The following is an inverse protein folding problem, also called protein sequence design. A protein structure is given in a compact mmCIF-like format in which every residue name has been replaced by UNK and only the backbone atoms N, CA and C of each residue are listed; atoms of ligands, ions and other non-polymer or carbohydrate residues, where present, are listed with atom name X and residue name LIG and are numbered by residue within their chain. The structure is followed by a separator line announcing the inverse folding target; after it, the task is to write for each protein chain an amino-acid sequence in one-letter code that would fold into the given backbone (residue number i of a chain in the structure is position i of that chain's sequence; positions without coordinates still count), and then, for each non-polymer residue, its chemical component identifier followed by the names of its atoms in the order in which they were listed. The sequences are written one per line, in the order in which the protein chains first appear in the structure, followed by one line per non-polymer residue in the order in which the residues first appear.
data_IF_687676792461
#
_entry.id   IF_687676792461
#
_cell.length_a   1.000
_cell.length_b   1.000
_cell.length_c   1.000
_cell.angle_alpha   90.00
_cell.angle_beta   90.00
_cell.angle_gamma   90.00
#
_symmetry.space_group_name_H-M   'P 1'
#
loop_
_entity.id
_entity.type
_entity.pdbx_description
1 polymer ?
#
# COMPACT_ATOMS: atom_id res chain seq x y z
N UNK A 1 1.60 -11.33 -9.95
CA UNK A 1 1.38 -10.62 -9.58
C UNK A 1 2.02 -9.12 -10.25
N UNK A 2 3.75 -9.36 -9.59
CA UNK A 2 4.33 -8.34 -10.27
C UNK A 2 4.19 -7.92 -11.89
N UNK A 3 4.34 -9.39 -12.60
CA UNK A 3 4.01 -8.84 -14.11
C UNK A 3 2.95 -8.27 -14.82
N UNK A 4 1.98 -8.74 -13.46
CA UNK A 4 0.19 -7.91 -13.56
C UNK A 4 0.31 -7.03 -13.60
N UNK A 5 1.39 -6.31 -12.56
CA UNK A 5 1.43 -4.83 -12.22
C UNK A 5 2.00 -4.01 -12.95
N UNK A 6 3.16 -4.55 -13.91
CA UNK A 6 4.20 -3.99 -14.75
C UNK A 6 3.41 -3.99 -16.32
N UNK A 7 3.21 -4.92 -16.32
CA UNK A 7 2.09 -5.21 -17.86
C UNK A 7 0.88 -4.05 -17.92
N UNK A 8 0.07 -4.23 -17.00
CA UNK A 8 -0.75 -3.40 -16.70
C UNK A 8 -0.32 -2.08 -16.95
N UNK A 9 0.66 -1.06 -16.17
CA UNK A 9 0.95 -0.13 -16.14
C UNK A 9 1.55 0.12 -17.93
N UNK A 10 2.50 -0.65 -18.36
CA UNK A 10 3.20 -0.50 -19.61
C UNK A 10 2.21 -0.83 -20.87
N UNK A 11 1.02 -0.99 -20.44
CA UNK A 11 -0.19 -1.29 -21.54
C UNK A 11 -0.69 -0.05 -21.51
N UNK A 12 -0.93 0.86 -20.74
CA UNK A 12 -1.63 1.99 -20.35
C UNK A 12 -0.84 3.01 -20.60
N UNK A 13 0.54 3.57 -20.68
CA UNK A 13 0.83 4.57 -21.00
C UNK A 13 2.48 3.85 -21.41
N UNK A 14 3.09 4.08 -22.69
CA UNK A 14 4.61 4.80 -22.89
C UNK A 14 5.71 4.71 -21.97
N UNK A 15 5.05 5.95 -20.93
CA UNK A 15 6.06 6.64 -19.67
C UNK A 15 6.07 5.43 -18.52
N UNK A 16 5.00 4.73 -18.09
CA UNK A 16 5.42 3.87 -17.61
C UNK A 16 5.97 2.50 -17.97
N UNK A 17 6.33 2.10 -19.39
CA UNK A 17 6.73 1.37 -19.95
C UNK A 17 8.33 2.07 -19.80
N UNK A 18 8.52 3.01 -19.99
CA UNK A 18 9.92 3.35 -19.91
C UNK A 18 10.72 3.72 -18.63
N UNK A 19 9.40 3.28 -17.48
CA UNK A 19 10.08 3.64 -16.19
C UNK A 19 10.09 2.57 -15.59
N UNK A 20 9.51 1.27 -15.96
CA UNK A 20 9.97 -0.45 -15.27
C UNK A 20 11.20 0.12 -15.40
N UNK A 21 11.73 -0.99 -14.15
CA UNK A 21 13.54 -1.58 -13.75
C UNK A 21 13.49 -2.51 -14.54
N UNK A 22 14.66 -2.69 -15.18
CA UNK A 22 15.03 -3.86 -15.09
C UNK A 22 14.94 -5.28 -14.85
N UNK A 23 14.62 -6.33 -15.24
CA UNK A 23 13.92 -7.48 -15.07
C UNK A 23 15.23 -7.98 -13.55
N UNK A 24 16.17 -7.92 -13.28
CA UNK A 24 17.21 -7.68 -12.64
C UNK A 24 16.75 -7.01 -11.20
N UNK A 25 16.74 -6.16 -11.44
CA UNK A 25 16.79 -5.07 -10.48
C UNK A 25 16.04 -4.91 -9.86
N UNK A 26 14.83 -5.77 -10.50
CA UNK A 26 13.22 -5.60 -9.64
C UNK A 26 12.87 -6.67 -7.62
N UNK A 27 12.12 -5.89 -7.24
CA UNK A 27 12.53 -6.72 -5.34
C UNK A 27 11.04 -7.42 -5.48
N UNK A 28 10.89 -8.79 -5.56
CA UNK A 28 9.97 -8.99 -6.07
C UNK A 28 9.15 -9.89 -4.35
N UNK A 29 9.63 -9.01 -3.35
CA UNK A 29 8.90 -8.99 -1.90
C UNK A 29 7.56 -8.23 -1.72
N UNK A 30 7.00 -9.13 -1.22
CA UNK A 30 5.22 -8.66 -0.77
C UNK A 30 5.43 -8.39 0.84
N UNK A 31 4.64 -7.35 0.80
CA UNK A 31 4.64 -6.57 2.33
C UNK A 31 3.73 -6.72 2.80
N UNK A 32 2.61 -6.15 2.25
CA UNK A 32 1.05 -6.15 3.22
C UNK A 32 0.48 -6.89 2.62
N UNK A 33 0.72 -7.57 1.08
CA UNK A 33 -0.60 -8.05 0.68
C UNK A 33 -0.38 -9.57 1.06
N UNK A 34 0.67 -10.70 1.48
CA UNK A 34 0.08 -11.85 2.72
C UNK A 34 -1.02 -11.52 3.67
N UNK A 35 -1.37 -10.20 4.43
CA UNK A 35 -1.59 -10.00 5.52
C UNK A 35 -3.28 -9.65 5.00
N UNK A 36 -3.96 -9.44 3.69
CA UNK A 36 -4.96 -9.41 2.97
C UNK A 36 -5.32 -11.27 2.42
N UNK A 37 -6.86 -10.87 2.24
CA UNK A 37 -7.28 -11.49 1.72
C UNK A 37 -6.85 -12.23 0.32
N UNK A 38 -6.76 -13.06 0.18
CA UNK A 38 -5.99 -13.52 -1.60
C UNK A 38 -6.26 -13.19 -2.57
N UNK A 39 -7.70 -12.72 -2.76
CA UNK A 39 -8.63 -12.24 -4.00
C UNK A 39 -8.48 -10.79 -3.74
N UNK A 40 -8.19 -10.18 -2.90
CA UNK A 40 -7.80 -8.53 -3.02
C UNK A 40 -6.56 -8.39 -2.67
N UNK A 41 -5.00 -9.65 -2.64
CA UNK A 41 -4.10 -9.14 -2.41
C UNK A 41 -3.29 -8.64 -3.49
N UNK A 42 -3.75 -8.69 -4.98
CA UNK A 42 -3.30 -8.11 -6.13
C UNK A 42 -3.41 -6.72 -6.05
N UNK A 43 -4.70 -5.80 -5.76
CA UNK A 43 -4.99 -4.78 -5.14
C UNK A 43 -4.73 -3.72 -4.04
N UNK A 44 -3.80 -4.77 -3.27
CA UNK A 44 -3.28 -4.11 -2.12
C UNK A 44 -1.92 -3.81 -2.86
N UNK A 45 -1.06 -4.88 -3.05
CA UNK A 45 -0.37 -5.02 -4.02
C UNK A 45 0.15 -3.65 -4.77
N UNK A 46 -0.67 -3.78 -5.22
CA UNK A 46 -1.03 -2.42 -6.41
C UNK A 46 -0.66 -0.82 -5.96
N UNK A 47 -1.73 -0.66 -4.79
CA UNK A 47 -1.57 0.56 -4.09
C UNK A 47 -0.34 0.66 -3.68
N UNK A 48 0.17 -0.30 -2.77
CA UNK A 48 1.31 -0.53 -2.19
C UNK A 48 2.41 0.16 -2.29
N UNK A 49 2.77 -0.87 -4.12
CA UNK A 49 3.59 -0.20 -5.26
C UNK A 49 3.66 1.67 -5.31
N UNK A 50 2.49 2.02 -5.61
CA UNK A 50 1.78 3.55 -5.59
C UNK A 50 2.53 4.35 -4.47
N UNK A 51 2.51 3.55 -3.28
CA UNK A 51 2.51 4.32 -2.03
C UNK A 51 4.09 4.02 -2.19
N UNK A 52 4.86 3.50 -2.76
CA UNK A 52 6.52 3.52 -2.34
C UNK A 52 6.66 4.37 -3.75
N UNK A 53 6.65 4.54 -4.94
CA UNK A 53 6.31 5.35 -5.43
C UNK A 53 6.57 6.91 -5.44
N UNK A 54 5.35 7.00 -3.87
CA UNK A 54 5.32 8.40 -3.85
C UNK A 54 6.12 8.70 -2.83
N UNK A 55 6.55 7.84 -2.09
CA UNK A 55 6.88 8.31 -0.47
C UNK A 55 7.86 7.20 -0.16
N UNK A 56 8.61 6.23 -0.86
CA UNK A 56 9.58 5.48 -0.78
C UNK A 56 10.56 5.37 -1.91
N UNK A 57 11.30 3.55 -1.90
CA UNK A 57 11.63 2.79 -3.08
C UNK A 57 10.66 2.19 -3.64
N UNK A 58 10.26 2.50 -5.21
CA UNK A 58 9.43 1.79 -6.23
C UNK A 58 10.47 0.40 -6.17
N UNK A 59 9.83 -1.09 -5.90
CA UNK A 59 10.55 -2.18 -6.64
C UNK A 59 10.41 -2.68 -7.92
N UNK A 60 9.31 -1.97 -8.77
CA UNK A 60 9.46 -1.99 -10.26
C UNK A 60 9.77 -1.02 -11.35
N UNK A 61 9.75 0.21 -10.98
CA UNK A 61 9.74 1.43 -11.48
C UNK A 61 10.83 2.79 -10.93
N UNK A 62 11.00 2.57 -11.74
CA UNK A 62 12.15 3.67 -11.82
C UNK A 62 11.54 5.38 -11.26
N UNK A 63 12.29 5.98 -10.27
CA UNK A 63 11.71 7.13 -9.78
C UNK A 63 12.71 8.54 -10.02
N UNK A 64 13.13 8.29 -11.16
CA UNK A 64 14.38 9.37 -11.86
C UNK A 64 13.29 10.60 -12.36
N UNK A 65 12.47 10.74 -12.61
CA UNK A 65 11.38 11.69 -13.07
C UNK A 65 10.54 11.76 -11.94
N UNK A 66 10.38 13.33 -10.71
CA UNK A 66 9.60 13.38 -9.71
C UNK A 66 8.36 13.36 -10.69
N UNK A 67 7.74 14.30 -11.58
CA UNK A 67 6.72 13.96 -12.59
C UNK A 67 6.22 13.08 -12.88
N UNK A 68 7.07 12.31 -13.43
CA UNK A 68 6.35 10.86 -14.16
C UNK A 68 6.01 9.73 -12.83
N UNK A 69 6.96 10.04 -12.06
CA UNK A 69 6.70 9.17 -10.35
C UNK A 69 5.26 9.68 -9.92
N UNK A 70 4.88 10.74 -9.62
CA UNK A 70 3.82 11.40 -9.39
C UNK A 70 2.42 11.28 -10.14
N UNK A 71 2.77 10.88 -11.32
CA UNK A 71 1.63 10.42 -12.22
C UNK A 71 1.04 8.85 -12.21
N UNK A 72 2.22 8.42 -11.85
CA UNK A 72 2.11 6.61 -11.83
C UNK A 72 1.67 6.17 -10.52
N UNK A 73 2.49 7.10 -9.57
CA UNK A 73 1.85 6.55 -8.31
C UNK A 73 0.54 7.05 -7.75
N UNK A 74 -0.54 7.93 -8.64
CA UNK A 74 -1.72 8.19 -8.68
C UNK A 74 -2.21 6.93 -9.35
N UNK A 75 -2.12 6.89 -10.90
CA UNK A 75 -2.29 6.13 -11.92
C UNK A 75 -2.74 4.03 -10.64
N UNK A 76 -1.39 3.82 -10.32
CA UNK A 76 -1.79 2.85 -9.33
C UNK A 76 -2.04 2.86 -7.96
N UNK A 77 -2.45 3.92 -7.45
CA UNK A 77 -3.77 3.89 -6.56
C UNK A 77 -4.94 3.60 -7.29
N UNK A 78 -5.47 4.66 -8.23
CA UNK A 78 -6.51 4.50 -9.00
C UNK A 78 -6.93 2.91 -9.26
N UNK A 79 -6.01 2.54 -9.69
CA UNK A 79 -5.56 1.41 -10.71
C UNK A 79 -6.04 0.31 -9.50
N UNK A 80 -5.17 -0.07 -8.40
CA UNK A 80 -5.53 -0.93 -7.20
C UNK A 80 -6.90 -0.97 -7.02
N UNK A 81 -7.31 0.68 -6.84
CA UNK A 81 -8.37 0.65 -6.23
C UNK A 81 -9.80 -0.59 -7.24
N UNK A 82 -9.52 -0.29 -8.98
CA UNK A 82 -10.32 -0.43 -9.64
C UNK A 82 -10.19 -2.57 -9.50
N UNK A 83 -9.25 -2.33 -9.33
CA UNK A 83 -8.54 -4.12 -9.31
C UNK A 83 -9.60 -4.51 -7.94
N UNK A 84 -10.13 -4.27 -6.95
CA UNK A 84 -10.83 -4.17 -5.77
C UNK A 84 -12.17 -4.26 -5.75
N UNK A 85 -12.72 -3.27 -6.64
CA UNK A 85 -14.07 -2.71 -7.04
C UNK A 85 -14.23 -3.82 -7.71
N UNK A 86 -13.75 -4.36 -8.75
CA UNK A 86 -13.88 -5.56 -9.42
C UNK A 86 -14.80 -6.88 -8.73
N UNK A 87 -13.85 -7.09 -7.66
CA UNK A 87 -14.96 -8.13 -6.82
C UNK A 87 -15.83 -8.02 -6.34
N UNK A 88 -16.41 -6.73 -6.09
CA UNK A 88 -17.17 -6.53 -5.38
C UNK A 88 -17.39 -5.95 -4.18
N UNK A 89 -16.24 -6.05 -3.69
CA UNK A 89 -16.32 -5.83 -2.08
C UNK A 89 -15.79 -4.13 -2.03
N UNK A 90 -16.90 -3.23 -1.77
CA UNK A 90 -17.11 -2.04 -1.67
C UNK A 90 -16.32 -1.26 -0.20
N UNK A 91 -16.51 -2.51 0.99
CA UNK A 91 -15.98 -2.09 1.99
C UNK A 91 -14.53 -1.94 1.98
N UNK A 92 -13.62 -2.87 1.31
CA UNK A 92 -12.42 -2.98 1.00
C UNK A 92 -11.76 -1.84 0.15
N UNK A 93 -12.74 -1.31 -0.79
CA UNK A 93 -12.25 0.25 -1.46
C UNK A 93 -12.26 1.24 -0.31
N UNK A 94 -13.45 1.40 0.72
CA UNK A 94 -13.78 1.73 1.40
C UNK A 94 -12.47 2.42 1.98
N UNK A 95 -12.13 0.65 3.17
CA UNK A 95 -11.30 0.93 3.74
C UNK A 95 -9.62 0.94 2.80
N UNK A 96 -9.61 0.88 1.78
CA UNK A 96 -8.07 1.53 1.20
C UNK A 96 -8.15 2.86 0.88
N UNK A 97 -9.03 3.56 0.75
CA UNK A 97 -9.47 4.72 0.31
C UNK A 97 -8.93 5.94 1.47
N UNK A 98 -9.42 5.36 2.95
CA UNK A 98 -8.91 5.60 4.25
C UNK A 98 -7.81 5.09 4.67
N UNK A 99 -7.01 4.34 4.37
CA UNK A 99 -5.11 4.02 4.71
C UNK A 99 -4.56 5.28 3.38
N UNK A 100 -5.17 5.22 2.07
CA UNK A 100 -4.61 6.12 1.61
C UNK A 100 -4.27 7.65 2.18
N UNK A 101 -5.12 8.11 2.24
CA UNK A 101 -5.98 9.34 2.72
C UNK A 101 -5.04 9.70 4.42
N UNK A 102 -5.07 8.58 4.97
CA UNK A 102 -4.38 8.37 6.35
C UNK A 102 -2.82 8.43 6.01
N UNK A 103 -2.12 7.95 5.48
CA UNK A 103 -0.89 7.90 4.90
C UNK A 103 -0.04 9.50 4.63
N UNK A 104 -1.20 9.78 3.47
CA UNK A 104 -0.76 10.92 2.92
C UNK A 104 -1.02 12.13 4.10
N UNK A 105 -1.94 11.96 4.82
CA UNK A 105 -1.82 13.08 6.23
C UNK A 105 -0.52 12.69 6.71
N UNK A 106 -0.16 11.55 7.28
CA UNK A 106 1.02 11.66 8.03
C UNK A 106 1.86 12.04 7.64
N UNK A 107 2.03 11.26 6.67
CA UNK A 107 3.71 12.17 5.21
C UNK A 107 3.41 13.83 5.74
N UNK A 108 2.22 14.05 5.39
CA UNK A 108 2.57 15.58 5.26
C UNK A 108 2.35 16.68 6.07
N UNK A 109 2.22 15.75 7.14
CA UNK A 109 3.25 16.07 9.19
C UNK A 109 4.41 15.42 9.24
N UNK A 110 4.90 14.95 8.45
CA UNK A 110 6.13 14.00 9.14
C UNK A 110 6.37 13.08 10.35
N UNK A 111 4.63 12.96 10.69
CA UNK A 111 4.45 12.12 11.77
C UNK A 111 4.79 10.65 11.10
N UNK A 112 4.87 9.43 12.33
CA UNK A 112 4.93 8.10 11.95
C UNK A 112 3.66 7.82 12.06
N UNK A 113 3.57 6.04 11.15
CA UNK A 113 2.60 5.51 11.51
C UNK A 113 1.74 4.88 10.61
N UNK A 114 2.66 4.66 9.36
CA UNK A 114 1.99 4.62 8.32
C UNK A 114 1.92 3.06 8.08
N UNK A 115 3.43 2.46 8.67
CA UNK A 115 3.52 0.93 8.72
C UNK A 115 2.35 0.32 9.67
N UNK A 116 2.25 0.65 10.22
CA UNK A 116 1.01 -0.18 11.52
C UNK A 116 -0.62 0.65 10.36
N UNK A 117 -0.39 1.87 9.91
CA UNK A 117 -1.61 1.85 9.37
C UNK A 117 -2.16 0.81 8.11
N UNK A 118 -0.72 0.13 7.21
CA UNK A 118 -0.72 -0.46 5.89
C UNK A 118 -0.94 -1.95 6.65
N UNK A 119 -0.33 -2.28 7.66
CA UNK A 119 -0.54 -3.80 8.36
C UNK A 119 -1.89 -3.73 9.08
N UNK A 120 -3.00 -3.03 9.53
CA UNK A 120 -4.06 -3.16 10.30
C UNK A 120 -5.33 -2.44 9.11
N UNK A 121 -4.87 -2.33 8.13
CA UNK A 121 -5.66 -2.35 7.25
C UNK A 121 -6.21 -3.63 6.32
N UNK A 122 -4.85 -4.17 6.14
CA UNK A 122 -4.51 -5.17 5.15
C UNK A 122 -4.77 -6.80 5.53
N UNK A 123 -4.94 -6.57 7.12
CA UNK A 123 -5.42 -7.94 7.77
C UNK A 123 -6.81 -7.52 8.48
N UNK A 124 -7.50 -6.64 8.54
CA UNK A 124 -8.88 -6.09 8.72
C UNK A 124 -9.78 -5.96 7.26
N UNK A 125 -9.61 -5.92 6.19
CA UNK A 125 -10.00 -5.39 5.11
C UNK A 125 -11.55 -5.74 5.16
N UNK A 126 -12.27 -4.89 4.44
CA UNK A 126 -13.61 -4.82 5.03
C UNK A 126 -14.35 -5.94 5.85
N UNK A 127 -13.79 -5.94 7.14
CA UNK A 127 -13.63 -6.31 8.37
C UNK A 127 -14.18 -5.32 9.35
N UNK A 128 -14.18 -3.99 9.06
CA UNK A 128 -14.26 -3.10 9.72
C UNK A 128 -13.73 -2.89 11.25
N UNK A 129 -14.01 -1.91 11.82
CA UNK A 129 -13.36 -1.55 13.10
C UNK A 129 -12.69 -1.23 13.57
N UNK A 130 -11.94 -0.36 12.18
CA UNK A 130 -10.58 0.33 12.47
C UNK A 130 -10.40 2.29 12.81
N UNK A 131 -12.24 2.34 12.49
CA UNK A 131 -12.75 3.58 12.75
C UNK A 131 -11.51 4.61 13.82
N UNK A 132 -11.98 3.43 14.66
CA UNK A 132 -11.86 4.61 16.01
C UNK A 132 -9.97 4.71 16.22
N UNK A 133 -9.19 3.89 15.65
CA UNK A 133 -8.05 3.32 15.70
C UNK A 133 -7.03 4.43 14.76
N UNK A 134 -8.23 4.50 13.26
CA UNK A 134 -7.36 5.38 12.28
C UNK A 134 -7.56 7.17 13.34
N UNK A 135 -8.55 7.16 13.66
CA UNK A 135 -8.80 8.42 14.70
C UNK A 135 -7.56 8.81 15.71
N UNK A 136 -7.58 7.52 16.13
CA UNK A 136 -6.51 7.63 17.40
C UNK A 136 -5.20 8.49 16.44
N UNK A 137 -4.68 7.87 15.49
CA UNK A 137 -3.40 8.22 14.62
C UNK A 137 -3.57 9.70 14.03
N UNK A 138 -4.66 9.76 13.76
CA UNK A 138 -5.14 11.18 12.99
C UNK A 138 -5.50 12.33 13.67
N UNK A 139 -5.86 12.31 14.86
CA UNK A 139 -5.89 13.14 16.11
C UNK A 139 -4.90 13.33 16.90
N UNK A 140 -4.07 12.19 17.53
CA UNK A 140 -3.36 12.15 18.64
C UNK A 140 -2.31 11.88 18.40
N UNK A 141 -2.00 11.41 17.01
CA UNK A 141 -0.30 10.93 16.50
C UNK A 141 -0.23 9.20 17.06
N UNK A 142 -1.29 8.60 17.88
CA UNK A 142 -0.81 7.70 18.45
C UNK A 142 -1.34 6.23 17.09
N UNK A 143 0.05 5.24 17.28
CA UNK A 143 -0.02 3.96 16.33
C UNK A 143 -0.61 2.65 17.29
N UNK A 144 -1.04 2.95 18.02
CA UNK A 144 -1.07 2.16 19.29
C UNK A 144 -1.92 0.87 18.78
N UNK A 145 -3.44 1.88 18.72
CA UNK A 145 -4.57 0.99 18.64
C UNK A 145 -4.64 0.33 17.17
N UNK A 146 -3.72 1.00 16.27
CA UNK A 146 -3.97 -0.06 14.92
C UNK A 146 -2.52 -1.14 14.74
N UNK A 147 -1.31 -0.99 15.28
CA UNK A 147 -1.11 -2.17 15.49
C UNK A 147 -1.22 -3.11 16.46
N UNK A 148 -2.21 -2.98 17.52
CA UNK A 148 -3.30 -4.09 18.18
C UNK A 148 -3.76 -4.84 17.60
N UNK A 149 -4.65 -3.79 16.53
CA UNK A 149 -5.68 -4.17 15.20
C UNK A 149 -5.24 -4.87 14.90
N UNK A 150 -3.68 -5.12 14.19
CA UNK A 150 -3.40 -5.51 13.12
C UNK A 150 -3.14 -6.96 13.95
N UNK A 151 -2.14 -6.96 15.16
CA UNK A 151 -1.89 -8.09 15.89
C UNK A 151 -2.79 -9.17 16.17
N UNK A 152 -4.01 -8.77 16.80
CA UNK A 152 -5.33 -9.17 16.81
C UNK A 152 -5.89 -10.17 15.79
N UNK A 153 -5.37 -9.89 14.63
CA UNK A 153 -5.83 -9.82 13.06
C UNK A 153 -5.04 -11.33 12.61
N UNK A 154 -3.71 -10.82 12.58
CA UNK A 154 -3.06 -11.62 11.82
C UNK A 154 -1.56 -12.25 12.67
N UNK A 155 -1.98 -12.03 14.04
CA UNK A 155 -1.20 -12.24 14.89
C UNK A 155 0.69 -11.47 14.75
N UNK A 156 1.35 -11.83 16.10
CA UNK A 156 2.62 -10.93 15.91
C UNK A 156 3.59 -11.03 14.75
N UNK A 157 3.60 -12.83 14.49
CA UNK A 157 5.09 -12.82 13.44
C UNK A 157 5.08 -12.85 11.93
N UNK A 158 3.61 -12.40 11.68
CA UNK A 158 3.12 -11.51 10.47
C UNK A 158 3.26 -10.15 10.35
N UNK A 159 2.86 -10.01 10.91
CA UNK A 159 2.91 -8.18 11.58
C UNK A 159 4.30 -7.82 11.30
N UNK A 160 5.09 -7.78 12.37
CA UNK A 160 6.72 -7.98 12.43
C UNK A 160 7.20 -8.22 11.05
N UNK A 161 7.11 -9.08 10.34
CA UNK A 161 7.63 -9.43 9.18
C UNK A 161 7.33 -8.27 8.26
N UNK A 162 6.06 -8.01 8.04
CA UNK A 162 5.50 -7.30 7.44
C UNK A 162 6.14 -5.76 7.39
N UNK A 163 5.82 -5.39 8.92
CA UNK A 163 7.05 -3.96 9.29
C UNK A 163 8.03 -3.52 8.92
N UNK A 164 9.02 -4.80 9.28
CA UNK A 164 10.37 -5.32 8.96
C UNK A 164 10.53 -5.41 7.45
N UNK A 165 9.29 -5.31 6.49
CA UNK A 165 9.58 -5.68 4.88
C UNK A 165 9.82 -4.14 4.46
N UNK A 166 8.63 -3.44 4.94
CA UNK A 166 8.28 -1.81 5.03
C UNK A 166 9.38 -1.26 5.06
N UNK A 167 10.05 -1.48 6.28
CA UNK A 167 11.07 -0.43 6.41
C UNK A 167 12.14 -0.53 5.74
N UNK A 168 12.68 -1.02 5.02
CA UNK A 168 13.44 -1.61 3.57
C UNK A 168 13.41 -0.96 2.43
N UNK A 169 12.30 -0.24 2.33
CA UNK A 169 11.30 0.51 0.82
C UNK A 169 11.00 2.16 1.38
N UNK A 170 11.15 1.92 2.91
CA UNK A 170 10.54 3.17 3.41
C UNK A 170 12.25 3.77 4.32
N UNK A 171 12.13 4.95 3.96
CA UNK A 171 13.82 5.42 4.94
C UNK A 171 13.66 7.01 5.10
#
# INVERSE_FOLDING_TARGET
MWETIAAGAASESPLWAEALLPVDERRLDSVFSPLAPTDLALGVETIYEGYLVHYGRSRLFSQANADTALLLGDYLYAHGLVRVAETGNVDAVADLAELISLCTQARASGAEGDAVAWAATASRLASGGLEDARSALRLEGDPTPLAEAARSAAGDEPVERALAAHARFVG
#
